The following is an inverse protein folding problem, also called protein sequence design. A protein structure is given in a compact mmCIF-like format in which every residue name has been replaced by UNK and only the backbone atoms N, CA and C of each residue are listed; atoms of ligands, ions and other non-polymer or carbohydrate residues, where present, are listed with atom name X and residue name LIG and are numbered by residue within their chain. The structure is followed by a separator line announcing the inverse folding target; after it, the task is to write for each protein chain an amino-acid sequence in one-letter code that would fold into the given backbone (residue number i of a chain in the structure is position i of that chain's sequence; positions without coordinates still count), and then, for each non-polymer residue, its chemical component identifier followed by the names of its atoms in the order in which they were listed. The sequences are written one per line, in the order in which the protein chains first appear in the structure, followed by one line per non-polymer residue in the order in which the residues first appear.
data_IF_339987454192
#
_entry.id   IF_339987454192
#
_cell.length_a   1.000
_cell.length_b   1.000
_cell.length_c   1.000
_cell.angle_alpha   90.00
_cell.angle_beta   90.00
_cell.angle_gamma   90.00
#
_symmetry.space_group_name_H-M   'P 1'
#
loop_
_entity.id
_entity.type
_entity.pdbx_description
1 polymer ?
#
# COMPACT_ATOMS: atom_id res chain seq x y z
N UNK A 1 22.40 24.04 -11.59
CA UNK A 1 22.91 23.00 -11.52
C UNK A 1 21.66 22.29 -11.36
N UNK A 2 21.83 20.73 -12.63
CA UNK A 2 20.86 19.74 -12.63
C UNK A 2 20.89 19.27 -11.18
N UNK A 3 19.54 19.06 -10.83
CA UNK A 3 19.18 18.03 -9.49
C UNK A 3 19.10 16.68 -10.12
N UNK A 4 19.52 15.71 -9.82
CA UNK A 4 19.54 14.43 -9.97
C UNK A 4 18.77 13.65 -9.06
N UNK A 5 17.61 12.80 -9.43
CA UNK A 5 17.39 12.31 -8.40
C UNK A 5 17.46 11.12 -7.65
N UNK A 6 17.78 11.74 -6.29
CA UNK A 6 17.99 10.63 -5.65
C UNK A 6 17.49 9.76 -4.46
N UNK A 7 17.61 8.69 -4.12
CA UNK A 7 17.12 8.06 -2.58
C UNK A 7 16.28 8.92 -1.59
N UNK A 8 17.20 10.11 -1.12
CA UNK A 8 16.72 10.91 -0.57
C UNK A 8 14.85 11.58 -0.85
N UNK A 9 15.31 12.33 -1.98
CA UNK A 9 14.17 12.69 -2.86
C UNK A 9 12.84 11.56 -3.66
N UNK A 10 13.12 10.58 -3.28
CA UNK A 10 12.15 9.43 -3.43
C UNK A 10 11.41 8.97 -1.75
N UNK A 11 12.74 9.19 -0.99
CA UNK A 11 11.92 8.73 0.57
C UNK A 11 11.22 10.38 1.00
N UNK A 12 11.44 11.28 0.75
CA UNK A 12 10.17 12.59 0.79
C UNK A 12 9.28 12.41 0.29
N UNK A 13 9.57 12.14 -0.65
CA UNK A 13 8.19 12.45 -1.67
C UNK A 13 7.12 11.25 -1.27
N UNK A 14 7.81 9.74 -0.90
CA UNK A 14 6.89 9.02 -0.18
C UNK A 14 6.30 9.55 1.42
N UNK A 15 7.18 9.95 2.33
CA UNK A 15 6.88 10.57 3.87
C UNK A 15 5.38 11.52 3.37
N UNK A 16 5.42 12.22 2.02
CA UNK A 16 4.77 13.47 2.07
C UNK A 16 3.64 12.68 2.12
N UNK A 17 3.48 12.07 0.59
CA UNK A 17 2.17 11.20 0.44
C UNK A 17 1.61 10.12 1.71
N UNK A 18 2.54 9.18 2.31
CA UNK A 18 1.88 8.91 3.05
C UNK A 18 1.41 9.56 4.23
N UNK A 19 1.83 10.57 4.91
CA UNK A 19 1.47 11.38 6.29
C UNK A 19 -0.08 11.88 5.57
N UNK A 20 0.02 11.70 4.29
CA UNK A 20 -1.45 12.43 3.95
C UNK A 20 -2.88 11.45 4.40
N UNK A 21 -2.64 10.28 3.81
CA UNK A 21 -3.12 9.17 4.05
C UNK A 21 -3.53 8.62 5.87
N UNK A 22 -2.03 8.87 6.65
CA UNK A 22 -2.11 8.53 7.97
C UNK A 22 -3.08 9.56 8.28
N UNK A 23 -3.00 10.24 7.95
CA UNK A 23 -4.02 11.46 8.96
C UNK A 23 -5.48 11.54 8.57
N UNK A 24 -6.24 10.70 7.07
CA UNK A 24 -7.23 10.15 7.28
C UNK A 24 -7.42 8.96 7.57
N UNK A 25 -6.32 8.21 8.27
CA UNK A 25 -6.30 6.70 8.68
C UNK A 25 -6.35 6.99 10.30
N UNK A 26 -6.09 7.97 10.64
CA UNK A 26 -6.22 8.45 12.49
C UNK A 26 -7.09 8.38 13.10
N UNK A 27 -8.83 8.64 12.47
CA UNK A 27 -10.17 8.53 12.92
C UNK A 27 -10.58 7.44 13.17
N UNK A 28 -9.52 6.55 12.26
CA UNK A 28 -10.35 5.15 11.53
C UNK A 28 -9.98 4.39 13.08
N UNK A 29 -8.80 4.11 13.83
CA UNK A 29 -7.88 3.54 14.69
C UNK A 29 -6.67 2.85 13.84
N UNK A 30 -6.88 2.62 12.31
CA UNK A 30 -6.00 2.11 11.66
C UNK A 30 -4.75 2.41 11.22
N UNK A 31 -3.45 1.95 11.28
CA UNK A 31 -2.16 2.40 10.74
C UNK A 31 -2.32 2.38 9.12
N UNK A 32 -0.96 3.14 8.85
CA UNK A 32 -0.29 2.69 7.46
C UNK A 32 -0.47 1.16 6.99
N UNK A 33 0.27 0.47 7.78
CA UNK A 33 0.28 -0.76 7.75
C UNK A 33 -0.48 -1.79 7.65
N UNK A 34 -1.21 -1.63 8.84
CA UNK A 34 -3.18 -2.15 8.45
C UNK A 34 -3.71 -1.83 6.97
N UNK A 35 -3.57 -0.64 6.78
CA UNK A 35 -4.10 0.02 5.40
C UNK A 35 -4.20 -0.88 4.18
N UNK A 36 -2.47 -1.28 4.23
CA UNK A 36 -2.14 -1.80 2.94
C UNK A 36 -2.56 -2.92 2.77
N UNK A 37 -2.89 -3.84 3.40
CA UNK A 37 -3.70 -5.70 2.90
C UNK A 37 -5.22 -5.17 2.73
N UNK A 38 -5.55 -4.43 3.64
CA UNK A 38 -7.29 -3.85 3.61
C UNK A 38 -7.05 -3.43 2.08
N UNK A 39 -6.07 -2.67 1.54
CA UNK A 39 -6.60 -1.62 0.18
C UNK A 39 -6.10 -2.43 -1.06
N UNK A 40 -4.95 -3.57 -0.70
CA UNK A 40 -4.66 -4.33 -1.55
C UNK A 40 -6.14 -5.50 -2.26
N UNK A 41 -6.38 -5.91 -0.91
CA UNK A 41 -7.83 -6.63 -1.39
C UNK A 41 -8.99 -5.58 -2.00
N UNK A 42 -9.36 -4.42 -1.59
CA UNK A 42 -10.27 -3.66 -2.01
C UNK A 42 -10.14 -3.38 -3.31
N UNK A 43 -8.86 -2.92 -4.09
CA UNK A 43 -8.17 -2.43 -5.18
C UNK A 43 -8.36 -3.62 -6.13
N UNK A 44 -8.24 -4.97 -5.62
CA UNK A 44 -8.62 -6.15 -6.48
C UNK A 44 -10.45 -6.52 -6.99
N UNK A 45 -10.79 -6.25 -6.09
CA UNK A 45 -12.28 -6.06 -5.63
C UNK A 45 -13.17 -7.52 -5.68
N UNK A 46 -11.72 -8.69 -4.85
CA UNK A 46 -12.10 -10.20 -5.13
C UNK A 46 -11.55 -10.74 -4.20
N UNK A 47 -11.62 -11.42 -3.24
CA UNK A 47 -11.14 -12.46 -2.10
C UNK A 47 -9.71 -12.47 -2.70
N UNK A 48 -8.63 -12.80 -2.01
CA UNK A 48 -7.40 -13.15 -2.22
C UNK A 48 -7.01 -14.07 -1.32
N UNK A 49 -6.18 -15.07 -2.28
CA UNK A 49 -5.42 -16.25 -1.50
C UNK A 49 -4.35 -15.69 0.10
N UNK A 50 -4.81 -15.91 1.50
CA UNK A 50 -3.99 -15.46 2.58
C UNK A 50 -2.29 -15.67 2.02
N UNK A 51 -1.44 -16.47 1.56
CA UNK A 51 -0.19 -16.34 1.19
C UNK A 51 0.47 -15.44 0.10
N UNK A 52 -0.38 -15.12 -0.74
CA UNK A 52 -0.19 -14.10 -1.44
C UNK A 52 -0.60 -12.31 -0.96
N UNK A 53 -1.51 -12.37 -0.34
CA UNK A 53 -1.38 -11.22 0.26
C UNK A 53 -0.38 -10.79 1.43
N UNK A 54 0.29 -12.13 2.01
CA UNK A 54 1.27 -11.97 2.99
C UNK A 54 2.69 -11.30 2.32
N UNK A 55 2.81 -12.32 1.65
CA UNK A 55 3.91 -11.99 0.36
C UNK A 55 3.91 -10.82 -0.86
N UNK A 56 2.95 -10.43 -0.89
CA UNK A 56 2.96 -8.63 -1.36
C UNK A 56 2.79 -7.50 0.04
N UNK A 57 2.03 -7.61 1.23
CA UNK A 57 2.46 -6.86 2.39
C UNK A 57 4.40 -6.86 2.93
N UNK A 58 4.84 -7.76 3.45
CA UNK A 58 6.10 -8.23 3.47
C UNK A 58 6.81 -7.47 2.67
N UNK A 59 6.65 -7.80 0.88
CA UNK A 59 7.69 -7.15 -0.11
C UNK A 59 8.21 -5.64 0.03
N UNK A 60 6.55 -5.20 -0.15
CA UNK A 60 5.57 -4.07 -0.41
C UNK A 60 6.18 -3.29 0.80
N UNK A 61 6.29 -3.76 1.98
CA UNK A 61 6.57 -2.97 3.10
C UNK A 61 7.85 -2.71 4.35
N UNK A 62 8.72 -3.93 3.29
CA UNK A 62 9.75 -4.24 4.19
C UNK A 62 9.82 -4.97 5.13
N UNK A 63 8.52 -5.87 5.49
CA UNK A 63 8.72 -6.34 7.14
C UNK A 63 8.67 -7.45 6.96
N UNK A 64 8.72 -8.13 8.41
CA UNK A 64 9.22 -10.01 8.53
C UNK A 64 7.81 -10.28 8.41
N UNK A 65 8.01 -11.70 7.42
CA UNK A 65 6.63 -12.55 7.26
C UNK A 65 5.27 -12.53 8.78
N UNK A 66 6.14 -12.45 10.17
CA UNK A 66 5.33 -12.09 11.27
C UNK A 66 4.91 -11.31 11.71
N UNK A 67 5.55 -10.22 11.46
CA UNK A 67 4.93 -8.78 11.46
C UNK A 67 3.39 -8.59 10.51
N UNK A 68 3.84 -9.35 9.10
CA UNK A 68 2.68 -9.01 7.90
C UNK A 68 1.70 -9.75 8.26
N UNK A 69 1.62 -10.87 9.03
CA UNK A 69 0.37 -12.01 9.00
C UNK A 69 -0.25 -11.20 10.83
N UNK A 70 0.18 -10.30 11.80
CA UNK A 70 0.00 -9.93 12.68
C UNK A 70 -0.99 -8.79 12.32
N UNK A 71 -0.63 -8.07 11.28
CA UNK A 71 -1.64 -7.22 10.58
C UNK A 71 -2.51 -7.72 9.74
N UNK A 72 -2.77 -8.95 9.22
CA UNK A 72 -3.88 -9.42 8.97
C UNK A 72 -4.57 -9.96 9.93
N UNK A 73 -4.02 -10.27 11.14
CA UNK A 73 -4.91 -11.11 11.99
C UNK A 73 -5.24 -9.83 12.82
N UNK A 74 -4.84 -8.82 13.23
CA UNK A 74 -5.85 -7.72 13.53
C UNK A 74 -7.02 -7.24 12.80
N UNK A 75 -6.33 -7.07 11.68
CA UNK A 75 -7.89 -7.27 11.14
C UNK A 75 -8.83 -7.69 10.54
N UNK A 76 -8.65 -9.38 10.64
CA UNK A 76 -9.63 -10.13 11.13
C UNK A 76 -10.55 -9.95 12.27
N UNK A 77 -9.65 -9.70 13.30
CA UNK A 77 -9.86 -9.61 14.83
C UNK A 77 -11.37 -8.29 14.93
N UNK A 78 -10.76 -7.10 13.81
CA UNK A 78 -11.10 -6.08 13.81
C UNK A 78 -12.68 -6.05 13.07
N UNK A 79 -12.91 -7.40 12.33
CA UNK A 79 -13.51 -7.70 11.55
C UNK A 79 -13.99 -7.00 10.39
N UNK A 80 -12.81 -6.67 10.17
CA UNK A 80 -12.44 -5.34 8.75
C UNK A 80 -12.07 -6.68 7.28
N UNK A 81 -11.50 -7.92 7.91
CA UNK A 81 -11.42 -8.61 6.92
C UNK A 81 -12.20 -9.99 7.04
N UNK A 82 -12.55 -11.02 6.33
CA UNK A 82 -13.04 -12.51 6.87
C UNK A 82 -12.60 -13.56 5.62
N UNK A 83 -12.20 -14.38 6.33
CA UNK A 83 -11.69 -15.58 5.71
C UNK A 83 -13.29 -16.42 4.98
N UNK A 84 -12.87 -16.56 3.77
CA UNK A 84 -13.56 -17.34 2.98
C UNK A 84 -13.02 -19.03 3.33
N UNK A 85 -14.57 -19.63 2.85
CA UNK A 85 -14.35 -21.19 2.83
C UNK A 85 -13.15 -22.05 2.20
N UNK A 86 -12.44 -21.27 1.20
CA UNK A 86 -11.64 -21.59 0.20
C UNK A 86 -10.21 -20.63 0.82
N UNK A 87 -10.11 -20.68 2.24
CA UNK A 87 -9.13 -20.04 2.48
C UNK A 87 -8.65 -18.75 1.77
N UNK A 88 -9.42 -18.24 1.04
CA UNK A 88 -9.19 -16.79 0.68
C UNK A 88 -9.77 -15.78 1.67
N UNK A 89 -9.29 -14.16 1.74
CA UNK A 89 -9.73 -12.90 2.70
C UNK A 89 -10.37 -11.80 1.44
N UNK A 90 -11.43 -12.14 2.11
CA UNK A 90 -12.14 -10.73 1.70
C UNK A 90 -12.73 -9.86 2.65
N UNK A 91 -12.73 -8.51 1.80
CA UNK A 91 -13.20 -7.55 2.77
C UNK A 91 -14.01 -7.70 3.65
N UNK A 92 -15.07 -7.56 4.53
CA UNK A 92 -16.13 -7.80 5.24
C UNK A 92 -17.01 -6.24 4.72
N UNK A 93 -18.23 -6.48 4.94
CA UNK A 93 -19.16 -5.77 5.07
C UNK A 93 -18.95 -4.24 5.72
N UNK A 94 -18.50 -4.02 6.74
CA UNK A 94 -17.42 -3.78 7.45
C UNK A 94 -16.17 -2.64 6.98
N UNK A 95 -15.50 -3.92 6.53
CA UNK A 95 -14.39 -3.62 5.67
C UNK A 95 -14.21 -2.99 4.32
N UNK A 96 -15.53 -3.05 3.90
CA UNK A 96 -15.36 -2.72 2.30
C UNK A 96 -16.53 -1.05 2.34
N UNK A 97 -17.20 -0.54 3.49
CA UNK A 97 -17.22 0.23 4.30
C UNK A 97 -16.49 1.15 4.24
N UNK A 98 -15.88 0.76 5.35
CA UNK A 98 -14.13 1.38 5.83
C UNK A 98 -12.98 1.70 4.48
N UNK A 99 -13.02 0.79 3.74
CA UNK A 99 -12.06 1.22 2.42
C UNK A 99 -12.89 2.22 1.43
N UNK A 100 -14.08 1.73 0.83
CA UNK A 100 -14.83 2.64 0.49
C UNK A 100 -14.47 4.48 1.24
N UNK A 101 -14.67 4.73 2.36
CA UNK A 101 -14.61 6.15 2.84
C UNK A 101 -13.35 6.07 2.62
N UNK A 102 -12.53 5.60 3.00
CA UNK A 102 -11.04 6.36 3.19
C UNK A 102 -10.73 6.75 1.59
N UNK A 103 -11.13 5.85 0.84
CA UNK A 103 -10.77 6.28 -0.62
C UNK A 103 -11.01 7.15 -1.53
N UNK A 104 -12.48 7.32 -1.13
CA UNK A 104 -13.54 9.21 -1.77
C UNK A 104 -12.28 9.85 -0.70
N UNK A 105 -11.82 10.16 0.71
CA UNK A 105 -11.88 10.94 1.00
C UNK A 105 -10.07 11.70 0.39
N UNK A 106 -9.21 10.00 0.49
CA UNK A 106 -8.08 10.09 -0.36
C UNK A 106 -8.19 10.51 -1.75
N UNK A 107 -9.08 10.26 -2.64
CA UNK A 107 -9.21 10.43 -3.86
C UNK A 107 -8.64 12.03 -4.44
N UNK A 108 -9.98 12.62 -3.89
CA UNK A 108 -9.45 14.06 -4.54
C UNK A 108 -8.04 14.91 -4.37
N UNK A 109 -7.26 14.38 -2.95
CA UNK A 109 -6.36 14.65 -3.05
C UNK A 109 -4.56 14.23 -3.80
N UNK A 110 -4.99 12.76 -3.64
CA UNK A 110 -3.96 12.19 -5.13
C UNK A 110 -4.13 12.88 -5.93
N UNK A 111 -5.67 13.36 -6.93
CA UNK A 111 -5.60 14.31 -7.72
C UNK A 111 -5.17 15.10 -7.96
N UNK A 112 -5.07 16.16 -6.88
CA UNK A 112 -4.20 17.46 -6.49
C UNK A 112 -2.89 17.25 -6.66
N UNK A 113 -2.74 16.25 -6.26
CA UNK A 113 -0.84 15.61 -5.99
C UNK A 113 -0.29 15.53 -7.53
N UNK A 114 -0.93 15.05 -8.19
CA UNK A 114 -0.69 14.47 -9.77
C UNK A 114 -1.14 15.14 -10.29
N UNK A 115 -1.41 16.48 -10.56
CA UNK A 115 -2.56 17.84 -11.44
C UNK A 115 -1.02 18.15 -12.06
N UNK A 116 -1.31 18.35 -13.18
CA UNK A 116 -0.21 18.91 -14.03
C UNK A 116 0.59 18.12 -14.57
N UNK A 117 0.77 16.58 -14.64
CA UNK A 117 2.02 15.93 -15.05
C UNK A 117 0.99 14.95 -16.28
N UNK A 118 1.66 14.59 -17.33
CA UNK A 118 0.94 13.78 -18.21
C UNK A 118 1.72 12.25 -17.97
N UNK A 119 0.26 11.35 -18.36
CA UNK A 119 0.85 10.07 -18.64
C UNK A 119 1.89 9.36 -18.53
N UNK A 120 2.80 10.09 -19.73
CA UNK A 120 4.27 9.64 -20.29
C UNK A 120 5.14 10.06 -19.27
N UNK A 121 4.92 11.48 -18.50
CA UNK A 121 6.08 11.80 -17.34
C UNK A 121 5.67 10.74 -16.11
N UNK A 122 4.21 10.15 -15.93
CA UNK A 122 3.97 9.46 -14.85
C UNK A 122 4.78 7.92 -15.27
N UNK A 123 4.30 7.51 -16.03
CA UNK A 123 4.66 6.06 -16.44
C UNK A 123 6.74 5.90 -16.77
N UNK A 124 7.09 7.44 -17.16
CA UNK A 124 8.43 7.42 -16.96
C UNK A 124 9.05 7.54 -15.70
N UNK A 125 8.52 7.99 -14.65
CA UNK A 125 8.61 7.61 -13.09
C UNK A 125 8.43 5.97 -12.64
N UNK A 126 7.04 5.47 -12.97
CA UNK A 126 7.10 4.35 -12.81
C UNK A 126 8.18 3.13 -12.64
N UNK A 127 8.19 3.24 -14.07
CA UNK A 127 9.07 2.79 -14.87
C UNK A 127 11.07 2.73 -14.25
N UNK A 128 10.99 4.03 -13.66
CA UNK A 128 12.15 4.52 -13.15
C UNK A 128 12.40 3.77 -11.65
N UNK A 129 11.40 3.72 -10.99
CA UNK A 129 11.30 3.23 -9.51
C UNK A 129 11.06 1.77 -9.83
N UNK A 130 10.33 1.27 -10.55
CA UNK A 130 10.85 -0.48 -10.57
C UNK A 130 12.23 -0.81 -10.93
N UNK A 131 13.00 -0.21 -11.77
CA UNK A 131 14.63 -0.40 -11.82
C UNK A 131 15.48 -0.19 -10.53
N UNK A 132 15.20 0.82 -10.30
CA UNK A 132 15.60 1.55 -8.45
C UNK A 132 15.53 0.02 -7.42
N UNK A 133 14.27 -0.37 -7.56
CA UNK A 133 13.79 -1.22 -6.47
C UNK A 133 13.88 -2.58 -7.39
N UNK A 134 14.14 -3.01 -8.24
CA UNK A 134 15.00 -4.57 -8.71
C UNK A 134 16.17 -4.08 -8.09
N UNK A 135 17.16 -3.35 -9.07
CA UNK A 135 18.59 -3.33 -8.50
C UNK A 135 18.67 -3.22 -6.73
N UNK A 136 18.09 -2.64 -5.86
CA UNK A 136 18.08 -2.46 -4.59
C UNK A 136 17.92 -4.16 -4.23
N UNK A 137 17.05 -4.54 -4.99
CA UNK A 137 16.43 -6.06 -4.06
C UNK A 137 17.81 -6.98 -4.71
N UNK A 138 18.24 -6.78 -5.99
CA UNK A 138 19.01 -7.65 -6.32
C UNK A 138 20.44 -7.38 -5.73
N UNK A 139 20.87 -5.77 -4.66
CA UNK A 139 21.84 -5.93 -3.94
C UNK A 139 22.15 -6.25 -2.52
N UNK A 140 20.75 -6.20 -1.93
CA UNK A 140 19.92 -7.25 -0.56
C UNK A 140 20.33 -8.36 -0.65
N UNK A 141 20.23 -9.32 -1.67
CA UNK A 141 20.50 -11.10 -2.12
C UNK A 141 21.66 -10.91 -2.37
N UNK A 142 22.84 -10.19 -2.58
CA UNK A 142 23.90 -10.38 -2.84
C UNK A 142 24.99 -11.12 -1.61
N UNK A 143 25.79 -11.95 -1.61
CA UNK A 143 26.33 -12.10 -0.43
C UNK A 143 27.40 -11.52 0.16
#
# INVERSE_FOLDING_TARGET
MSTVLNGADIGRAHYAVRALLERRLEPTGLSFEHWIPLNAIGTKGEPVPEGELIAFVTEGLRLSPQQTRRRVADLLAEKLLVSREDGRLALSERGQELWSQVTAEVKPITSYLFEGFTEAERATVVALLAKVTERADAALAAP
#
